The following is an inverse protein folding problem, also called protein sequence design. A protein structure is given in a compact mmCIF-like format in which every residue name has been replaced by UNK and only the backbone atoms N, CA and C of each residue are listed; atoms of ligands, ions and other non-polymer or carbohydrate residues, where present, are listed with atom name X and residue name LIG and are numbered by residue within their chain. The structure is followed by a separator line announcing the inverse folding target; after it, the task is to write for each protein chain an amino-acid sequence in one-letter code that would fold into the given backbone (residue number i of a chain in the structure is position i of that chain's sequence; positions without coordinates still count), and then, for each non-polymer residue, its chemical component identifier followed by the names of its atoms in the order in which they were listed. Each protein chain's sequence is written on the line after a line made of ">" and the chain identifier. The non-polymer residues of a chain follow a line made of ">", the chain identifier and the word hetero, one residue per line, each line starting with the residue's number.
data_IF_311082531861
#
_entry.id   IF_311082531861
#
_cell.length_a   1.000
_cell.length_b   1.000
_cell.length_c   1.000
_cell.angle_alpha   90.00
_cell.angle_beta   90.00
_cell.angle_gamma   90.00
#
_symmetry.space_group_name_H-M   'P 1'
#
loop_
_entity.id
_entity.type
_entity.pdbx_description
1 polymer ?
#
# COMPACT_ATOMS: atom_id res chain seq x y z
N UNK A 1 -10.43 -17.04 -9.16
CA UNK A 1 -11.39 -15.96 -8.12
C UNK A 1 -12.16 -15.02 -9.34
N UNK A 2 -13.32 -15.38 -8.75
CA UNK A 2 -14.13 -14.09 -9.77
C UNK A 2 -13.99 -12.98 -9.15
N UNK A 3 -14.38 -11.89 -10.71
CA UNK A 3 -14.19 -10.72 -10.10
C UNK A 3 -15.09 -9.94 -9.11
N UNK A 4 -16.33 -10.29 -8.44
CA UNK A 4 -16.90 -9.79 -7.14
C UNK A 4 -16.04 -10.29 -5.79
N UNK A 5 -15.96 -11.15 -6.08
CA UNK A 5 -14.36 -11.72 -4.92
C UNK A 5 -13.23 -10.98 -4.97
N UNK A 6 -12.68 -10.65 -6.16
CA UNK A 6 -11.37 -9.81 -5.92
C UNK A 6 -11.92 -8.91 -5.67
N UNK A 7 -13.13 -8.08 -5.65
CA UNK A 7 -12.69 -6.77 -5.12
C UNK A 7 -13.00 -6.69 -4.12
N UNK A 8 -14.03 -7.69 -3.62
CA UNK A 8 -14.21 -7.95 -2.20
C UNK A 8 -13.14 -7.61 -1.35
N UNK A 9 -12.24 -8.61 -1.60
CA UNK A 9 -10.59 -8.80 -1.11
C UNK A 9 -9.85 -7.50 -1.24
N UNK A 10 -9.77 -6.71 -2.42
CA UNK A 10 -9.16 -5.82 -2.66
C UNK A 10 -9.78 -4.47 -1.62
N UNK A 11 -11.02 -4.33 -1.67
CA UNK A 11 -11.54 -3.49 -0.66
C UNK A 11 -11.41 -3.16 0.31
N UNK A 12 -11.69 -4.78 1.15
CA UNK A 12 -11.18 -5.12 2.83
C UNK A 12 -9.15 -4.70 2.55
N UNK A 13 -8.84 -4.83 1.88
CA UNK A 13 -7.17 -4.31 1.68
C UNK A 13 -7.04 -2.79 1.95
N UNK A 14 -8.18 -2.67 0.94
CA UNK A 14 -7.57 -0.75 0.57
C UNK A 14 -8.23 -0.44 2.42
N UNK A 15 -9.01 -0.71 2.68
CA UNK A 15 -9.95 -0.04 3.90
C UNK A 15 -8.93 -0.46 4.67
N UNK A 16 -7.99 -1.40 5.20
CA UNK A 16 -7.04 -2.10 6.09
C UNK A 16 -6.11 -0.97 6.23
N UNK A 17 -5.43 -1.13 4.84
CA UNK A 17 -4.48 0.07 4.87
C UNK A 17 -4.72 1.48 5.41
N UNK A 18 -5.94 1.87 4.77
CA UNK A 18 -5.61 2.99 5.34
C UNK A 18 -5.99 3.33 7.19
N UNK A 19 -6.85 1.86 7.39
CA UNK A 19 -7.20 2.44 8.80
C UNK A 19 -5.88 2.16 9.35
N UNK A 20 -4.94 1.28 9.30
CA UNK A 20 -3.48 1.11 9.88
C UNK A 20 -2.79 2.40 9.56
N UNK A 21 -2.32 3.27 8.52
CA UNK A 21 -2.14 4.50 8.57
C UNK A 21 -2.52 5.34 9.53
N UNK A 22 -3.71 6.03 10.23
CA UNK A 22 -4.26 6.37 10.47
C UNK A 22 -4.06 6.20 12.32
N UNK A 23 -3.78 4.28 12.71
CA UNK A 23 -3.22 4.43 13.61
C UNK A 23 -1.94 4.60 13.95
N UNK A 24 -1.45 4.16 12.55
CA UNK A 24 0.26 5.09 12.58
C UNK A 24 0.48 6.13 13.13
N UNK A 25 0.12 6.95 12.06
CA UNK A 25 -0.29 8.54 12.46
C UNK A 25 -0.54 9.00 14.11
N UNK A 26 -1.60 8.35 14.88
CA UNK A 26 -1.83 8.42 15.91
C UNK A 26 -0.56 7.98 17.16
N UNK A 27 0.24 7.16 16.47
CA UNK A 27 1.19 6.31 17.37
C UNK A 27 2.40 7.01 17.44
N UNK A 28 2.76 8.08 15.94
CA UNK A 28 3.99 8.29 15.62
C UNK A 28 3.66 10.22 16.21
N UNK A 29 2.31 10.46 17.08
CA UNK A 29 1.80 12.10 17.28
C UNK A 29 2.24 11.42 18.47
N UNK A 30 2.38 10.50 18.97
CA UNK A 30 2.59 10.60 20.61
C UNK A 30 3.98 9.81 21.12
N UNK A 31 4.50 9.75 20.08
CA UNK A 31 6.21 9.19 20.34
C UNK A 31 7.09 9.78 19.52
N UNK A 32 6.93 10.93 18.94
CA UNK A 32 7.33 11.71 17.69
C UNK A 32 8.98 11.49 18.16
N UNK A 33 9.30 12.37 19.45
CA UNK A 33 10.41 12.43 20.25
C UNK A 33 11.68 11.12 20.16
N UNK A 34 10.99 10.22 20.25
CA UNK A 34 11.63 8.59 19.78
C UNK A 34 12.10 8.52 19.02
N UNK A 35 11.44 8.67 17.83
CA UNK A 35 11.17 7.90 16.31
C UNK A 35 12.53 9.14 15.24
N UNK A 36 12.56 10.76 15.74
CA UNK A 36 12.92 11.57 15.00
C UNK A 36 14.13 11.24 14.52
N UNK A 37 14.93 10.30 15.33
CA UNK A 37 16.44 10.47 15.22
C UNK A 37 16.54 8.74 14.38
N UNK A 38 15.78 8.14 14.20
CA UNK A 38 15.42 6.89 13.55
C UNK A 38 15.07 6.65 11.95
N UNK A 39 15.93 7.76 11.08
CA UNK A 39 16.28 7.93 9.86
C UNK A 39 17.01 6.47 9.41
N UNK A 40 16.13 5.69 8.67
CA UNK A 40 16.66 4.85 7.97
C UNK A 40 17.88 4.90 7.48
N UNK A 41 19.45 4.83 7.62
CA UNK A 41 20.53 5.75 7.10
C UNK A 41 20.68 5.22 5.60
N UNK A 42 20.39 4.29 5.47
CA UNK A 42 21.10 3.93 3.74
C UNK A 42 19.35 4.33 2.89
N UNK A 43 18.61 4.49 3.37
CA UNK A 43 17.17 4.66 2.86
C UNK A 43 16.98 5.91 2.70
N UNK A 44 16.56 6.69 1.65
CA UNK A 44 16.63 8.54 2.00
C UNK A 44 14.85 8.76 1.66
N UNK A 45 14.29 7.78 2.51
CA UNK A 45 12.61 7.28 2.59
C UNK A 45 12.52 8.84 4.05
N UNK A 46 11.36 8.81 4.31
CA UNK A 46 10.50 9.77 5.67
C UNK A 46 10.00 8.18 6.03
N UNK A 47 9.71 8.08 7.24
CA UNK A 47 9.10 7.54 8.21
C UNK A 47 7.29 7.15 7.77
N UNK A 48 6.88 7.95 6.94
CA UNK A 48 5.99 7.96 6.04
C UNK A 48 5.81 6.74 5.14
N UNK A 49 6.74 7.15 4.05
CA UNK A 49 7.30 6.44 3.23
C UNK A 49 7.70 4.88 3.57
N UNK A 50 8.28 5.06 4.61
CA UNK A 50 8.75 3.25 4.86
C UNK A 50 7.44 2.66 5.41
N UNK A 51 6.51 3.45 6.17
CA UNK A 51 5.32 2.70 6.35
C UNK A 51 4.38 2.24 5.11
N UNK A 52 5.02 2.38 4.07
CA UNK A 52 4.09 2.06 2.14
C UNK A 52 4.97 1.22 1.63
N UNK A 53 6.15 1.50 1.89
CA UNK A 53 7.39 -0.06 1.66
C UNK A 53 6.89 -1.13 2.18
N UNK A 54 6.86 -0.94 4.14
CA UNK A 54 6.66 -2.26 4.53
C UNK A 54 5.39 -2.96 4.13
N UNK A 55 3.96 -2.13 4.03
CA UNK A 55 3.61 -2.96 3.70
C UNK A 55 3.21 -3.60 2.30
N UNK A 56 3.64 -2.77 1.12
CA UNK A 56 4.51 -3.78 -0.03
C UNK A 56 5.56 -4.88 0.20
N UNK A 57 6.35 -5.33 0.84
CA UNK A 57 6.97 -6.03 1.25
C UNK A 57 6.33 -7.22 2.14
N UNK A 58 5.28 -6.84 2.40
CA UNK A 58 4.53 -8.11 3.17
C UNK A 58 4.26 -9.32 1.75
N UNK A 59 3.82 -8.30 0.35
CA UNK A 59 3.58 -9.41 -0.61
C UNK A 59 5.16 -9.60 -1.75
N UNK A 60 5.89 -9.29 -1.42
CA UNK A 60 7.26 -9.66 -1.96
C UNK A 60 7.68 -10.90 -2.57
N UNK A 61 7.20 -11.11 -3.50
CA UNK A 61 7.59 -12.40 -3.82
C UNK A 61 7.88 -12.84 -5.27
N UNK A 62 8.88 -13.94 -5.89
CA UNK A 62 9.04 -14.05 -7.21
C UNK A 62 8.46 -15.32 -7.28
N UNK A 63 7.69 -15.85 -9.00
CA UNK A 63 6.83 -16.50 -9.11
C UNK A 63 7.74 -17.11 -10.11
N UNK A 64 7.63 -19.04 -10.58
CA UNK A 64 7.14 -19.51 -11.70
C UNK A 64 6.69 -19.17 -12.67
N UNK A 65 6.89 -19.01 -13.81
CA UNK A 65 5.15 -18.63 -15.11
C UNK A 65 4.46 -19.85 -14.58
N UNK A 66 4.48 -21.09 -14.47
CA UNK A 66 3.78 -22.10 -14.28
C UNK A 66 2.21 -21.55 -12.97
N UNK A 67 3.34 -21.42 -12.27
CA UNK A 67 2.32 -21.11 -10.81
C UNK A 67 1.60 -19.17 -11.12
N UNK A 68 2.20 -18.40 -12.04
CA UNK A 68 1.54 -17.11 -12.52
C UNK A 68 0.42 -17.46 -13.17
N UNK A 69 0.31 -18.54 -14.01
CA UNK A 69 -0.92 -19.13 -14.83
C UNK A 69 -1.98 -19.59 -14.29
N UNK A 70 -1.13 -20.14 -13.09
CA UNK A 70 -2.66 -20.79 -11.89
C UNK A 70 -3.52 -19.92 -11.27
N UNK A 71 -2.09 -18.81 -10.76
CA UNK A 71 -3.15 -17.58 -9.87
C UNK A 71 -4.03 -16.78 -10.76
N UNK A 72 -3.27 -16.52 -12.16
CA UNK A 72 -4.81 -15.95 -13.15
C UNK A 72 -6.12 -16.29 -12.65
N UNK A 73 -6.01 -17.90 -12.35
CA UNK A 73 -7.27 -18.80 -13.37
C UNK A 73 -7.87 -18.68 -11.31
N UNK A 74 -7.17 -18.39 -10.50
CA UNK A 74 -7.64 -19.30 -9.06
C UNK A 74 -7.62 -18.02 -7.93
N UNK A 75 -6.50 -17.10 -8.20
CA UNK A 75 -5.79 -16.42 -7.22
C UNK A 75 -5.88 -15.02 -7.57
N UNK A 76 -5.82 -14.31 -6.42
CA UNK A 76 -4.96 -12.82 -6.71
C UNK A 76 -3.79 -12.45 -6.77
N UNK A 77 -3.19 -12.07 -7.92
CA UNK A 77 -2.13 -11.82 -7.79
C UNK A 77 -1.19 -10.42 -7.04
N UNK A 78 -0.06 -10.82 -6.27
CA UNK A 78 0.82 -10.13 -5.12
C UNK A 78 0.71 -8.10 -5.73
N UNK A 79 0.60 -8.49 -7.23
CA UNK A 79 0.61 -7.09 -7.89
C UNK A 79 -0.41 -5.95 -7.42
N UNK A 80 -1.51 -6.78 -7.32
CA UNK A 80 -2.79 -5.76 -7.49
C UNK A 80 -2.90 -5.92 -5.78
N UNK A 81 -2.86 -6.83 -4.98
CA UNK A 81 -2.86 -6.48 -3.62
C UNK A 81 -1.64 -5.63 -3.17
N UNK A 82 -0.91 -4.59 -4.11
CA UNK A 82 0.02 -3.53 -3.63
C UNK A 82 -0.87 -2.57 -4.01
N UNK A 83 -0.79 -2.73 -5.38
CA UNK A 83 -0.96 -1.04 -6.55
C UNK A 83 -2.04 -0.44 -5.72
N UNK A 84 -3.47 -1.48 -6.17
CA UNK A 84 -5.32 -1.17 -5.85
C UNK A 84 -4.69 -0.64 -4.17
N UNK A 85 -4.35 -0.92 -3.24
CA UNK A 85 -4.88 -0.06 -2.58
C UNK A 85 -4.22 0.90 -1.96
N UNK A 86 -3.17 1.17 -2.59
CA UNK A 86 -2.22 2.62 -2.63
C UNK A 86 -2.92 2.98 -3.59
N UNK A 87 -2.97 2.81 -4.87
CA UNK A 87 -4.13 3.60 -6.16
C UNK A 87 -5.03 4.39 -5.26
N UNK A 88 -6.10 3.75 -4.35
CA UNK A 88 -6.92 4.31 -3.28
C UNK A 88 -6.21 5.36 -2.46
N UNK A 89 -4.96 5.55 -1.97
CA UNK A 89 -4.77 5.91 -0.91
C UNK A 89 -4.51 7.54 -1.68
N UNK A 90 -5.06 8.05 -0.55
CA UNK A 90 -4.40 9.41 -0.99
C UNK A 90 -3.15 10.23 -0.33
N UNK A 91 -3.12 9.40 0.82
CA UNK A 91 -1.74 9.76 1.57
C UNK A 91 -0.21 9.10 1.23
N UNK A 92 -0.66 7.79 0.64
CA UNK A 92 0.49 7.77 -0.12
C UNK A 92 0.88 8.08 -1.35
N UNK A 93 -0.10 8.68 -2.30
CA UNK A 93 0.39 9.97 -3.36
C UNK A 93 0.86 10.79 -2.48
N UNK A 94 0.23 11.84 -1.40
CA UNK A 94 0.95 12.67 -0.94
C UNK A 94 2.37 12.56 -0.19
N UNK A 95 2.53 11.82 0.27
CA UNK A 95 3.77 11.28 1.02
C UNK A 95 5.03 11.16 0.17
N UNK A 96 4.60 10.61 -1.22
CA UNK A 96 5.57 10.30 -2.42
C UNK A 96 5.46 11.76 -3.32
N UNK A 97 4.91 12.42 -2.93
CA UNK A 97 4.29 13.79 -4.09
C UNK A 97 4.30 12.93 -5.70
N UNK A 98 3.11 12.15 -5.55
CA UNK A 98 3.01 11.65 -6.92
C UNK A 98 2.25 12.99 -7.51
N UNK A 99 2.47 12.84 -9.00
CA UNK A 99 1.86 13.81 -9.50
C UNK A 99 0.50 13.58 -10.38
N UNK A 100 -0.49 14.31 -10.16
CA UNK A 100 -1.81 13.99 -10.74
C UNK A 100 -2.06 13.28 -11.66
N UNK A 101 -1.15 13.28 -12.64
CA UNK A 101 -1.02 12.27 -14.12
C UNK A 101 -0.74 10.89 -13.94
N UNK A 102 0.22 10.72 -12.58
CA UNK A 102 0.49 9.04 -12.69
C UNK A 102 -0.46 8.11 -12.04
N UNK A 103 -0.35 7.10 -12.28
CA UNK A 103 -1.24 5.66 -11.78
C UNK A 103 -1.77 6.14 -10.19
N UNK A 104 -0.79 6.31 -9.23
CA UNK A 104 -0.90 6.60 -8.27
C UNK A 104 -1.45 7.83 -7.62
N UNK A 105 -0.93 8.44 -8.48
CA UNK A 105 -1.05 10.05 -7.74
C UNK A 105 -2.66 10.81 -8.72
N UNK A 106 -3.56 10.25 -9.28
CA UNK A 106 -4.65 10.46 -9.85
C UNK A 106 -5.55 11.14 -8.70
N UNK A 107 -6.42 11.90 -8.84
CA UNK A 107 -7.04 12.85 -7.57
C UNK A 107 -8.62 12.00 -7.75
N UNK A 108 -8.90 11.46 -8.66
CA UNK A 108 -10.36 10.86 -8.54
C UNK A 108 -10.06 9.42 -7.94
N UNK A 109 -9.86 9.35 -6.78
CA UNK A 109 -9.78 7.91 -5.75
C UNK A 109 -11.19 7.53 -5.01
N UNK A 110 -10.83 6.48 -5.10
CA UNK A 110 -12.22 5.64 -3.86
C UNK A 110 -11.38 5.55 -2.96
N UNK A 111 -12.03 6.47 -1.59
CA UNK A 111 -11.71 6.07 -0.66
C UNK A 111 -12.68 5.57 0.42
N UNK A 112 -12.67 4.72 0.82
CA UNK A 112 -13.01 3.67 1.97
C UNK A 112 -13.16 4.32 3.40
N UNK A 113 -12.38 4.65 3.43
CA UNK A 113 -12.05 5.13 5.24
C UNK A 113 -11.19 6.59 5.21
#
# INVERSE_FOLDING_TARGET
>A
MDYPQVLEELTMMSGGLSLAYKGYLIFMAKYEEEFVSSNIPDMKLTLNQYFFLQFALNFCTTKRKEYKNMLNLTGLDSKLRIVVPMQSSFRMSKDFVCADTSVLGRPDKCSIL
#
